data_IF_969704057165
#
_entry.id   IF_969704057165
#
_cell.length_a   1.000
_cell.length_b   1.000
_cell.length_c   1.000
_cell.angle_alpha   90.00
_cell.angle_beta   90.00
_cell.angle_gamma   90.00
#
_symmetry.space_group_name_H-M   'P 1'
#
loop_
_entity.id
_entity.type
_entity.pdbx_description
1 polymer ?
#
# COMPACT_ATOMS: atom_id res chain seq x y z
N UNK A 1 53.22 8.37 -3.60
CA UNK A 1 53.12 6.81 -3.19
C UNK A 1 52.34 6.87 -2.14
N UNK A 2 50.75 6.25 -2.50
CA UNK A 2 49.45 6.22 -1.81
C UNK A 2 49.21 5.70 -0.60
N UNK A 3 48.82 5.58 0.15
CA UNK A 3 48.48 4.50 1.52
C UNK A 3 47.52 4.00 1.30
N UNK A 4 46.72 3.15 0.59
CA UNK A 4 46.21 2.52 1.00
C UNK A 4 45.65 2.11 2.36
N UNK A 5 44.58 2.52 2.94
CA UNK A 5 43.73 2.19 4.00
C UNK A 5 43.04 0.90 3.74
N UNK A 6 43.72 -0.36 4.42
CA UNK A 6 42.98 -1.50 4.46
C UNK A 6 41.52 -1.08 4.74
N UNK A 7 40.94 -1.79 4.12
CA UNK A 7 39.17 -1.38 4.66
C UNK A 7 39.23 -3.32 5.54
N UNK A 8 38.77 -2.47 7.14
CA UNK A 8 38.51 -3.61 7.91
C UNK A 8 37.36 -4.44 7.53
N UNK A 9 37.29 -5.61 7.25
CA UNK A 9 36.52 -6.64 6.35
C UNK A 9 35.72 -6.41 8.11
N UNK A 10 34.59 -6.35 8.01
CA UNK A 10 33.49 -6.91 9.40
C UNK A 10 33.45 -8.40 8.87
N UNK A 11 33.91 -9.19 9.56
CA UNK A 11 33.89 -10.53 9.67
C UNK A 11 32.45 -10.81 10.41
N UNK A 12 31.58 -11.06 9.65
CA UNK A 12 30.22 -12.06 10.40
C UNK A 12 30.44 -13.06 11.42
N UNK A 13 31.13 -12.46 12.67
CA UNK A 13 31.16 -13.68 14.10
C UNK A 13 29.97 -13.43 14.32
N UNK A 14 29.14 -12.76 14.22
CA UNK A 14 27.59 -13.11 15.16
C UNK A 14 26.88 -13.46 14.28
N UNK A 15 26.94 -14.32 13.75
CA UNK A 15 26.13 -15.36 13.19
C UNK A 15 25.38 -16.15 14.33
N UNK A 16 24.40 -15.43 14.82
CA UNK A 16 23.24 -16.07 15.92
C UNK A 16 22.31 -16.62 14.97
N UNK A 17 22.96 -18.00 14.42
CA UNK A 17 22.11 -18.87 13.25
C UNK A 17 20.46 -19.02 14.33
N UNK A 18 19.39 -18.43 13.80
CA UNK A 18 18.08 -18.82 14.25
C UNK A 18 18.04 -20.47 13.46
N UNK A 19 17.65 -20.92 14.30
CA UNK A 19 17.51 -22.45 14.22
C UNK A 19 16.45 -22.31 14.09
N UNK A 20 16.52 -22.63 12.25
CA UNK A 20 15.18 -22.95 11.96
C UNK A 20 14.67 -24.68 12.09
N UNK A 21 14.00 -25.14 13.10
CA UNK A 21 13.46 -26.33 13.06
C UNK A 21 12.73 -27.07 11.89
N UNK A 22 12.91 -27.85 11.26
CA UNK A 22 12.49 -28.15 10.37
C UNK A 22 11.33 -29.04 10.88
N UNK A 23 10.96 -28.88 11.78
CA UNK A 23 9.63 -28.82 12.50
C UNK A 23 8.48 -27.82 11.96
N UNK A 24 8.57 -26.89 11.46
CA UNK A 24 7.77 -25.67 11.02
C UNK A 24 7.07 -25.59 10.17
N UNK A 25 7.64 -26.57 9.54
CA UNK A 25 7.62 -26.74 7.74
C UNK A 25 5.83 -27.69 7.54
N UNK A 26 5.65 -28.73 8.91
CA UNK A 26 5.14 -29.91 8.51
C UNK A 26 3.76 -29.12 9.51
N UNK A 27 3.61 -28.55 10.45
CA UNK A 27 2.45 -27.87 11.11
C UNK A 27 1.63 -26.52 10.12
N UNK A 28 0.52 -27.10 9.68
CA UNK A 28 -0.25 -26.23 8.76
C UNK A 28 -0.78 -24.91 9.73
N UNK A 29 0.18 -23.48 9.51
CA UNK A 29 -0.14 -22.76 9.86
C UNK A 29 -1.51 -21.80 9.72
N UNK A 30 -2.16 -22.62 10.92
CA UNK A 30 -3.45 -22.01 11.34
C UNK A 30 -3.22 -20.66 12.38
N UNK A 31 -2.68 -19.20 11.15
CA UNK A 31 -2.14 -18.55 12.05
C UNK A 31 -2.28 -17.85 13.32
N UNK A 32 -2.07 -18.63 14.37
CA UNK A 32 -2.15 -17.87 15.66
C UNK A 32 -1.18 -16.99 15.81
N UNK A 33 -1.70 -15.76 14.84
CA UNK A 33 -1.16 -14.29 15.16
C UNK A 33 -1.16 -14.25 16.18
N UNK A 34 0.25 -13.97 17.10
CA UNK A 34 -0.45 -13.93 18.49
C UNK A 34 -1.29 -11.91 18.84
N UNK A 35 -2.42 -12.22 18.83
CA UNK A 35 -3.31 -11.66 19.57
C UNK A 35 -3.53 -11.45 20.44
N UNK A 36 -2.85 -10.29 21.34
CA UNK A 36 -2.40 -9.97 22.54
C UNK A 36 -3.04 -11.10 23.54
N UNK A 37 -1.85 -11.15 24.78
CA UNK A 37 -1.75 -11.76 25.95
C UNK A 37 -3.20 -11.32 26.65
N UNK A 38 -3.58 -9.97 26.30
CA UNK A 38 -4.94 -9.11 27.08
C UNK A 38 -6.24 -9.54 26.53
N UNK A 39 -6.28 -10.31 25.96
CA UNK A 39 -7.56 -10.90 25.22
C UNK A 39 -8.22 -12.32 25.88
N UNK A 40 -7.62 -12.79 27.37
CA UNK A 40 -8.08 -13.43 28.06
C UNK A 40 -8.93 -13.37 29.04
N UNK A 41 -9.42 -11.81 29.24
CA UNK A 41 -9.79 -11.24 30.25
C UNK A 41 -11.36 -10.90 29.75
N UNK A 42 -11.45 -11.59 28.70
CA UNK A 42 -13.00 -10.45 27.74
C UNK A 42 -14.11 -11.44 28.66
N UNK A 43 -14.20 -12.09 29.54
CA UNK A 43 -15.35 -12.58 30.35
C UNK A 43 -15.89 -11.34 31.08
N UNK A 44 -16.83 -10.95 31.34
CA UNK A 44 -17.01 -10.17 32.22
C UNK A 44 -17.29 -10.27 33.62
N UNK A 45 -16.05 -10.39 34.42
CA UNK A 45 -16.49 -10.86 35.79
C UNK A 45 -16.73 -9.44 36.44
N UNK A 46 -18.35 -10.33 37.27
CA UNK A 46 -19.09 -9.75 38.08
C UNK A 46 -18.24 -9.50 39.40
N UNK A 47 -17.60 -8.54 39.69
CA UNK A 47 -17.20 -8.65 41.62
C UNK A 47 -18.20 -8.89 42.31
N UNK A 48 -19.14 -9.84 42.85
CA UNK A 48 -20.11 -10.14 43.80
C UNK A 48 -19.04 -10.15 45.12
N UNK A 49 -19.57 -9.25 45.74
CA UNK A 49 -18.98 -9.63 47.35
C UNK A 49 -20.11 -10.00 48.65
N UNK A 50 -19.75 -10.95 48.72
CA UNK A 50 -20.65 -12.20 49.35
C UNK A 50 -21.16 -11.77 51.22
N UNK A 51 -19.71 -10.66 51.77
CA UNK A 51 -20.16 -10.54 53.14
C UNK A 51 -20.23 -8.97 53.42
N UNK A 52 -21.42 -8.07 52.85
CA UNK A 52 -21.58 -7.14 53.16
C UNK A 52 -22.27 -6.77 54.40
N UNK A 53 -21.32 -5.92 55.29
CA UNK A 53 -21.95 -5.63 55.89
C UNK A 53 -23.44 -4.37 56.19
N UNK A 54 -24.27 -4.22 56.82
CA UNK A 54 -25.28 -3.35 56.54
C UNK A 54 -24.92 -1.52 56.44
N UNK A 55 -25.71 -1.55 55.89
CA UNK A 55 -25.46 0.03 55.40
C UNK A 55 -25.54 0.88 56.56
N UNK A 56 -26.11 0.97 57.40
CA UNK A 56 -25.83 1.54 58.93
C UNK A 56 -25.21 1.06 60.08
N UNK A 57 -24.43 -0.44 59.48
CA UNK A 57 -23.50 -0.81 60.47
C UNK A 57 -22.21 0.31 60.68
N UNK A 58 -21.61 0.30 62.16
CA UNK A 58 -20.28 0.52 62.59
C UNK A 58 -19.10 0.07 61.65
N UNK A 59 -17.93 1.27 61.73
CA UNK A 59 -17.07 0.52 60.77
C UNK A 59 -16.47 -0.74 62.10
N UNK A 60 -15.80 -1.67 61.44
CA UNK A 60 -15.65 -3.41 61.68
C UNK A 60 -13.93 -2.91 61.92
N UNK A 61 -13.32 -3.72 62.53
CA UNK A 61 -11.86 -4.04 62.66
C UNK A 61 -11.11 -3.87 61.49
N UNK A 62 -11.87 -5.35 60.70
CA UNK A 62 -11.83 -5.68 59.84
C UNK A 62 -11.79 -4.85 58.38
N UNK A 63 -12.60 -3.22 58.52
CA UNK A 63 -13.00 -2.40 57.04
C UNK A 63 -11.41 -2.23 56.83
N UNK A 64 -10.80 -1.71 57.70
CA UNK A 64 -9.61 -0.98 56.97
C UNK A 64 -8.67 -1.49 56.23
N UNK A 65 -8.50 -2.93 56.40
CA UNK A 65 -7.82 -3.68 55.26
C UNK A 65 -8.85 -4.17 53.81
N UNK A 66 -10.07 -4.42 54.32
CA UNK A 66 -10.77 -4.46 52.88
C UNK A 66 -10.87 -2.82 52.13
N UNK A 67 -10.75 -1.95 52.50
CA UNK A 67 -10.48 -0.72 52.12
C UNK A 67 -8.99 -0.05 51.19
N UNK A 68 -7.76 -1.02 51.96
CA UNK A 68 -6.58 -1.31 51.46
C UNK A 68 -6.15 -1.53 50.32
N UNK A 69 -7.26 -2.65 51.20
CA UNK A 69 -7.16 -4.09 49.26
C UNK A 69 -7.75 -3.02 47.87
N UNK A 70 -8.83 -2.77 48.59
CA UNK A 70 -9.70 -2.27 47.10
C UNK A 70 -9.12 -1.24 46.75
N UNK A 71 -8.38 0.02 47.61
CA UNK A 71 -7.84 1.23 47.12
C UNK A 71 -6.56 0.66 45.83
N UNK A 72 -5.75 -0.11 46.63
CA UNK A 72 -4.41 -1.01 45.89
C UNK A 72 -5.08 -1.30 44.71
N UNK A 73 -5.94 -2.48 44.24
CA UNK A 73 -6.84 -3.04 43.34
C UNK A 73 -7.32 -1.56 42.22
N UNK A 74 -7.59 -0.49 42.59
CA UNK A 74 -8.36 0.52 41.87
C UNK A 74 -7.11 0.86 41.73
N UNK A 75 -6.10 1.87 42.19
CA UNK A 75 -4.92 2.37 41.95
C UNK A 75 -4.35 1.88 40.49
N UNK A 76 -3.59 0.29 40.78
CA UNK A 76 -3.62 -0.34 40.06
C UNK A 76 -4.20 -0.64 38.92
N UNK A 77 -5.13 -0.59 38.74
CA UNK A 77 -6.42 -0.65 37.39
C UNK A 77 -6.34 1.26 36.86
N UNK A 78 -6.37 1.83 37.47
CA UNK A 78 -6.09 3.55 37.05
C UNK A 78 -4.55 3.25 36.16
N UNK A 79 -3.65 3.22 36.64
CA UNK A 79 -2.25 3.08 36.31
C UNK A 79 -2.30 2.45 35.03
N UNK A 80 -3.04 1.12 35.22
CA UNK A 80 -2.91 0.15 33.53
C UNK A 80 -3.36 0.63 32.59
N UNK A 81 -4.36 1.68 33.10
CA UNK A 81 -5.90 2.27 32.07
C UNK A 81 -5.03 3.51 31.64
N UNK A 82 -4.15 4.31 32.52
CA UNK A 82 -3.26 5.38 31.91
C UNK A 82 -2.14 5.09 30.80
N UNK A 83 -1.27 3.32 31.38
CA UNK A 83 -0.14 3.58 30.74
C UNK A 83 -0.66 2.65 29.12
N UNK A 84 -2.10 2.44 29.39
CA UNK A 84 -2.53 1.61 27.71
C UNK A 84 -2.86 3.27 26.82
N UNK A 85 -3.96 4.10 27.48
CA UNK A 85 -3.77 4.97 27.04
C UNK A 85 -2.88 6.02 26.26
N UNK A 86 -1.36 6.18 27.19
CA UNK A 86 -0.32 6.73 26.55
C UNK A 86 0.62 5.73 25.92
N UNK A 87 -0.15 4.56 25.54
CA UNK A 87 1.12 3.71 24.58
C UNK A 87 -0.26 3.80 23.59
N UNK A 88 -1.20 3.69 23.21
CA UNK A 88 -2.16 3.99 22.11
C UNK A 88 -2.49 5.54 21.49
N UNK A 89 -2.02 6.41 22.39
CA UNK A 89 -1.76 7.45 22.03
C UNK A 89 -0.39 7.78 20.86
N UNK A 90 0.27 7.34 21.63
CA UNK A 90 2.05 7.24 21.36
C UNK A 90 2.02 6.63 19.33
N UNK A 91 1.40 5.57 19.31
CA UNK A 91 1.13 4.84 18.52
C UNK A 91 0.32 5.62 17.25
N UNK A 92 -0.99 5.95 18.06
CA UNK A 92 -1.50 7.05 16.82
C UNK A 92 -1.15 8.20 16.15
N UNK A 93 -0.18 8.93 16.97
CA UNK A 93 0.99 9.83 16.62
C UNK A 93 1.66 9.11 15.62
N UNK A 94 2.58 7.97 15.76
CA UNK A 94 3.76 7.56 15.07
C UNK A 94 3.21 7.06 13.90
N UNK A 95 1.63 6.68 13.94
CA UNK A 95 1.11 5.99 12.81
C UNK A 95 0.33 7.29 11.89
N UNK A 96 0.22 8.39 12.47
CA UNK A 96 -0.07 9.66 11.70
C UNK A 96 1.00 10.54 10.99
N UNK A 97 2.42 10.64 11.94
CA UNK A 97 3.26 11.40 11.30
C UNK A 97 3.83 10.09 9.89
N UNK A 98 3.96 8.99 10.40
CA UNK A 98 4.60 7.87 9.43
C UNK A 98 3.56 7.94 7.91
N UNK A 99 2.23 8.30 7.98
CA UNK A 99 1.15 8.55 6.75
C UNK A 99 1.56 9.82 6.27
N UNK A 100 1.95 11.15 7.10
CA UNK A 100 1.86 11.78 6.37
C UNK A 100 3.22 12.15 5.81
N UNK A 101 4.47 11.61 6.32
CA UNK A 101 5.71 11.07 5.50
C UNK A 101 5.56 10.39 4.05
N UNK A 102 4.93 9.37 3.76
CA UNK A 102 4.69 8.52 3.08
C UNK A 102 4.02 9.58 1.96
N UNK A 103 2.54 10.23 2.49
CA UNK A 103 1.96 11.37 1.49
C UNK A 103 3.20 12.21 0.90
N UNK A 104 3.80 12.84 1.57
CA UNK A 104 4.65 13.40 1.34
C UNK A 104 5.52 12.70 0.14
N UNK A 105 6.10 11.98 0.61
CA UNK A 105 7.22 11.41 -0.78
C UNK A 105 6.36 10.86 -1.97
N UNK A 106 4.99 10.34 -1.70
CA UNK A 106 4.20 9.98 -3.19
C UNK A 106 4.08 11.20 -4.05
N UNK A 107 3.48 12.20 -3.38
CA UNK A 107 3.28 13.86 -3.83
C UNK A 107 4.78 14.17 -4.93
N UNK A 108 5.95 14.36 -4.03
CA UNK A 108 7.24 14.48 -4.59
C UNK A 108 7.38 13.09 -5.53
N UNK A 109 6.94 11.74 -5.80
CA UNK A 109 7.35 10.89 -6.58
C UNK A 109 6.01 11.40 -7.85
N UNK A 110 4.97 11.66 -8.00
CA UNK A 110 4.18 12.21 -8.57
C UNK A 110 4.46 13.47 -9.03
N UNK A 111 4.73 14.10 -8.96
CA UNK A 111 5.76 15.41 -9.29
C UNK A 111 6.36 15.40 -10.20
N UNK A 112 7.42 14.85 -10.02
CA UNK A 112 8.86 13.79 -10.83
C UNK A 112 8.14 13.26 -11.91
N UNK A 113 7.36 12.11 -11.77
CA UNK A 113 6.66 11.30 -12.79
C UNK A 113 5.93 12.29 -13.95
N UNK A 114 5.46 13.21 -13.14
CA UNK A 114 4.43 14.02 -14.13
C UNK A 114 5.54 15.35 -15.02
N UNK A 115 6.62 15.68 -14.21
CA UNK A 115 7.96 16.57 -15.19
C UNK A 115 8.42 15.51 -16.48
N UNK A 116 8.59 14.07 -15.79
CA UNK A 116 8.76 13.38 -16.90
C UNK A 116 8.51 12.54 -17.94
N UNK A 117 6.57 12.74 -17.79
CA UNK A 117 5.70 12.19 -18.81
C UNK A 117 5.93 13.54 -19.53
N UNK A 118 5.91 15.08 -19.10
CA UNK A 118 5.46 16.02 -19.93
C UNK A 118 6.80 16.47 -20.55
N UNK A 119 8.05 15.90 -19.93
CA UNK A 119 9.29 15.85 -21.03
C UNK A 119 9.34 14.95 -21.96
N UNK A 120 9.23 13.40 -21.99
CA UNK A 120 8.57 12.54 -22.70
C UNK A 120 7.45 13.44 -24.09
N UNK A 121 6.52 13.72 -23.65
CA UNK A 121 5.60 13.77 -24.86
C UNK A 121 5.77 14.99 -25.48
N UNK A 122 7.23 15.94 -25.17
CA UNK A 122 8.01 17.28 -25.52
C UNK A 122 8.66 16.90 -26.51
N UNK A 123 9.09 15.71 -26.40
CA UNK A 123 10.39 15.06 -26.98
C UNK A 123 9.63 13.99 -28.63
N UNK A 124 8.30 13.51 -27.89
CA UNK A 124 7.86 12.96 -29.16
C UNK A 124 7.01 13.91 -29.89
N UNK A 125 6.70 14.82 -29.63
CA UNK A 125 6.25 15.88 -30.35
C UNK A 125 6.85 16.59 -31.34
N UNK A 126 8.25 17.08 -30.39
CA UNK A 126 9.36 17.39 -32.03
C UNK A 126 9.58 16.37 -32.57
N UNK A 127 9.99 15.27 -32.45
CA UNK A 127 10.34 14.01 -33.27
C UNK A 127 9.25 14.32 -34.60
N UNK A 128 7.95 13.93 -33.77
CA UNK A 128 6.60 14.37 -34.86
C UNK A 128 6.78 15.46 -35.88
N UNK A 129 6.99 16.36 -35.66
CA UNK A 129 7.28 17.45 -36.15
C UNK A 129 8.37 17.48 -36.91
N UNK A 130 9.48 17.41 -36.26
CA UNK A 130 10.99 16.81 -37.43
C UNK A 130 10.31 15.47 -38.70
N UNK A 131 9.76 14.91 -38.22
CA UNK A 131 9.58 13.58 -39.00
C UNK A 131 8.45 14.69 -40.14
N UNK A 132 7.50 15.00 -39.90
CA UNK A 132 6.33 16.01 -40.48
C UNK A 132 7.73 17.15 -41.78
N UNK A 133 8.25 17.82 -41.05
CA UNK A 133 9.30 18.70 -41.93
C UNK A 133 9.85 18.01 -43.37
N UNK A 134 10.58 16.83 -42.58
CA UNK A 134 11.33 15.86 -43.80
C UNK A 134 10.27 15.26 -44.30
N UNK A 135 8.79 14.71 -43.94
CA UNK A 135 8.37 14.48 -44.92
C UNK A 135 7.78 15.92 -46.21
N UNK A 136 7.74 16.68 -45.91
CA UNK A 136 7.36 17.75 -46.62
C UNK A 136 7.92 18.40 -47.62
N UNK A 137 9.73 18.51 -46.73
CA UNK A 137 10.99 19.06 -47.81
C UNK A 137 10.93 17.33 -48.64
N UNK A 138 11.02 16.29 -48.22
CA UNK A 138 10.39 15.46 -49.60
C UNK A 138 9.91 15.18 -50.23
N UNK A 139 8.11 15.83 -49.86
CA UNK A 139 7.42 15.88 -50.96
C UNK A 139 7.29 17.54 -51.79
N UNK A 140 8.15 18.32 -51.77
CA UNK A 140 8.57 19.31 -52.14
C UNK A 140 9.83 19.06 -53.64
N UNK A 141 10.08 18.15 -53.12
CA UNK A 141 11.38 17.35 -54.12
C UNK A 141 10.50 16.20 -54.87
N UNK A 142 9.69 15.55 -54.66
CA UNK A 142 8.92 14.10 -55.63
C UNK A 142 7.63 14.85 -56.16
N UNK A 143 7.41 16.23 -56.06
CA UNK A 143 6.54 17.15 -57.01
C UNK A 143 6.41 17.43 -58.49
N UNK A 144 7.37 16.15 -58.92
CA UNK A 144 7.77 15.92 -60.58
C UNK A 144 7.78 14.88 -60.99
N UNK A 145 6.88 13.59 -60.02
CA UNK A 145 6.45 12.36 -60.90
C UNK A 145 4.59 11.93 -59.91
N UNK A 146 4.15 11.99 -60.98
CA UNK A 146 3.11 10.80 -61.22
C UNK A 146 1.68 11.36 -60.30
N UNK A 147 0.21 11.00 -60.78
CA UNK A 147 -1.12 11.07 -60.13
C UNK A 147 -0.76 9.47 -59.89
N UNK A 148 -2.04 9.61 -59.08
CA UNK A 148 -3.37 7.76 -58.71
C UNK A 148 -2.44 6.67 -58.22
N UNK A 149 -2.25 6.30 -56.91
CA UNK A 149 -2.61 5.13 -56.58
C UNK A 149 -3.35 5.31 -55.34
N UNK A 150 -4.54 4.31 -55.36
CA UNK A 150 -5.71 3.90 -54.91
C UNK A 150 -5.33 3.42 -53.62
N UNK A 151 -5.92 3.78 -52.26
CA UNK A 151 -5.59 2.72 -51.15
C UNK A 151 -6.23 1.24 -51.52
N UNK A 152 -5.16 0.37 -51.73
CA UNK A 152 -4.87 -0.90 -51.29
C UNK A 152 -5.12 -1.35 -50.03
N UNK A 153 -5.84 -1.53 -49.06
CA UNK A 153 -6.55 -2.44 -48.15
C UNK A 153 -5.22 -3.42 -48.62
N UNK A 154 -4.30 -4.08 -47.38
CA UNK A 154 -3.42 -5.25 -47.21
C UNK A 154 -4.14 -6.33 -46.85
N UNK A 155 -5.18 -6.73 -47.68
CA UNK A 155 -5.72 -7.90 -47.15
C UNK A 155 -4.67 -9.41 -46.82
N UNK A 156 -4.43 -9.46 -45.89
CA UNK A 156 -4.16 -11.04 -45.78
C UNK A 156 -4.90 -12.20 -45.89
N UNK A 157 -4.92 -13.39 -46.41
CA UNK A 157 -5.56 -14.09 -47.05
C UNK A 157 -6.25 -14.88 -46.25
N UNK A 158 -7.06 -14.34 -45.16
CA UNK A 158 -7.89 -14.86 -44.51
C UNK A 158 -8.91 -13.80 -44.38
N UNK A 159 -9.21 -12.75 -45.19
CA UNK A 159 -10.31 -11.79 -45.66
C UNK A 159 -10.85 -10.84 -44.49
N UNK A 160 -9.71 -11.15 -43.11
CA UNK A 160 -10.26 -10.15 -42.37
C UNK A 160 -9.38 -9.13 -42.14
N UNK A 161 -9.89 -7.82 -42.02
CA UNK A 161 -9.44 -6.01 -42.11
C UNK A 161 -8.74 -6.00 -40.81
N UNK A 162 -7.33 -5.32 -41.58
CA UNK A 162 -6.44 -5.43 -40.27
C UNK A 162 -6.59 -4.22 -39.55
N UNK A 163 -7.13 -4.92 -38.29
CA UNK A 163 -7.40 -3.47 -37.01
C UNK A 163 -6.12 -3.23 -36.62
N UNK A 164 -5.93 -1.69 -37.10
CA UNK A 164 -5.18 -0.63 -36.37
C UNK A 164 -5.23 -0.63 -34.41
N UNK A 165 -3.41 -0.74 -34.40
CA UNK A 165 -3.76 -1.23 -32.76
C UNK A 165 -3.52 -0.11 -31.76
N UNK A 166 -4.55 1.04 -32.29
CA UNK A 166 -4.77 2.48 -32.02
C UNK A 166 -5.77 2.31 -30.61
N UNK A 167 -6.43 0.85 -30.37
CA UNK A 167 -7.21 1.03 -29.04
C UNK A 167 -8.10 1.26 -29.36
N UNK A 168 -9.17 1.68 -31.25
CA UNK A 168 -10.07 1.99 -32.05
C UNK A 168 -11.21 1.03 -31.60
N UNK A 169 -10.39 -0.26 -31.79
CA UNK A 169 -11.27 -1.71 -31.53
C UNK A 169 -12.66 -1.51 -30.44
N UNK A 170 -12.59 -1.39 -29.43
CA UNK A 170 -12.80 -1.73 -28.48
C UNK A 170 -14.64 -0.75 -28.87
N UNK A 171 -14.04 0.71 -29.16
CA UNK A 171 -15.27 1.53 -30.05
C UNK A 171 -16.21 1.39 -30.72
N UNK A 172 -15.24 0.34 -31.92
CA UNK A 172 -16.07 -0.19 -32.86
C UNK A 172 -16.69 -1.10 -32.25
N UNK A 173 -16.52 -1.85 -31.52
CA UNK A 173 -16.85 -2.99 -31.35
C UNK A 173 -18.57 -2.69 -30.73
N UNK A 174 -17.81 -1.67 -29.47
CA UNK A 174 -19.05 -1.36 -28.30
C UNK A 174 -20.10 -0.47 -29.23
N UNK A 175 -20.05 0.29 -30.44
CA UNK A 175 -21.04 1.02 -31.18
C UNK A 175 -21.53 -0.13 -32.23
N UNK A 176 -21.00 -1.60 -32.63
CA UNK A 176 -22.12 -2.49 -33.43
C UNK A 176 -22.81 -2.74 -32.28
N UNK A 177 -22.16 -3.04 -31.11
CA UNK A 177 -23.06 -3.74 -30.08
C UNK A 177 -24.33 -2.93 -29.90
N UNK A 178 -24.58 -1.05 -29.83
CA UNK A 178 -25.49 -0.57 -29.86
C UNK A 178 -26.68 -1.02 -30.84
N UNK A 179 -25.96 -0.73 -32.14
CA UNK A 179 -26.90 -1.02 -33.38
C UNK A 179 -27.44 -1.75 -33.09
N UNK A 180 -26.80 -3.33 -33.16
CA UNK A 180 -27.61 -4.52 -32.98
C UNK A 180 -28.64 -4.28 -31.58
N UNK A 181 -28.91 -3.77 -30.70
CA UNK A 181 -29.44 -3.35 -30.10
C UNK A 181 -30.66 -2.81 -30.33
N UNK A 182 -30.37 -1.75 -31.16
CA UNK A 182 -31.47 -1.36 -31.98
C UNK A 182 -32.44 -1.74 -32.85
N UNK A 183 -31.93 -2.78 -33.66
CA UNK A 183 -31.87 -3.30 -34.56
C UNK A 183 -33.13 -4.68 -34.26
N UNK A 184 -33.23 -4.54 -32.69
CA UNK A 184 -33.85 -5.49 -32.16
C UNK A 184 -34.80 -5.00 -30.74
#
# INVERSE_FOLDING_TARGET
MGRYTSVQTFSDQDAQGAAVTYDAASKDESSAAASGADAKDGKFHVNRVDNVSGSSAGAGSGDFHTYRASRRREMERVAAMEQRYKDNKAQQEFEATRKRKAEEFDAKMQKRAEKRRRRKDRAKAKALDEVQEEKQEKHEKDEKHEKDEKEQVLETPGGVPEIPNDGSFLEKMLALQKQKSEEK
#
